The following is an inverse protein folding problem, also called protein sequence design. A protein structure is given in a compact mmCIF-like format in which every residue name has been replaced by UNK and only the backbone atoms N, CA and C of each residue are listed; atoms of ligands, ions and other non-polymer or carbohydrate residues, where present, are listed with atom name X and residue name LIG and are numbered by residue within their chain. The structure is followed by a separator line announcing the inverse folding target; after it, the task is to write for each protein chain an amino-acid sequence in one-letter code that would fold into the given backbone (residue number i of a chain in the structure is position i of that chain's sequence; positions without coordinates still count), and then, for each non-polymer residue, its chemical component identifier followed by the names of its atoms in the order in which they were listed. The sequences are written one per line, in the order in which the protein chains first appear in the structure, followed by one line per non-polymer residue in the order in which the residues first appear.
data_IF_146913452811
#
_entry.id   IF_146913452811
#
_cell.length_a   1.000
_cell.length_b   1.000
_cell.length_c   1.000
_cell.angle_alpha   90.00
_cell.angle_beta   90.00
_cell.angle_gamma   90.00
#
_symmetry.space_group_name_H-M   'P 1'
#
loop_
_entity.id
_entity.type
_entity.pdbx_description
1 polymer ?
#
# COMPACT_ATOMS: atom_id res chain seq x y z
N UNK A 1 19.18 -20.78 14.99
CA UNK A 1 17.95 -20.29 14.07
C UNK A 1 17.28 -18.68 13.92
N UNK A 2 17.99 -18.35 12.54
CA UNK A 2 17.72 -17.48 12.68
C UNK A 2 16.56 -16.86 11.89
N UNK A 3 15.12 -16.52 12.57
CA UNK A 3 13.66 -16.83 12.58
C UNK A 3 13.82 -15.38 11.25
N UNK A 4 13.22 -15.99 10.23
CA UNK A 4 12.42 -15.21 8.80
C UNK A 4 12.03 -13.89 9.35
N UNK A 5 12.93 -12.58 9.12
CA UNK A 5 12.32 -10.94 9.62
C UNK A 5 10.82 -11.23 9.27
N UNK A 6 10.03 -10.75 10.35
CA UNK A 6 8.90 -10.50 10.41
C UNK A 6 8.67 -9.20 9.84
N UNK A 7 7.52 -9.36 8.69
CA UNK A 7 7.82 -8.03 7.54
C UNK A 7 5.96 -7.51 8.40
N UNK A 8 6.17 -6.27 9.15
CA UNK A 8 5.04 -5.28 9.36
C UNK A 8 4.35 -5.21 8.46
N UNK A 9 2.74 -5.56 7.45
CA UNK A 9 2.31 -5.01 6.54
C UNK A 9 1.25 -4.29 6.95
N UNK A 10 0.62 -2.48 6.17
CA UNK A 10 -0.01 -2.24 6.52
C UNK A 10 -1.30 -2.03 5.56
N UNK A 11 -2.56 -1.74 5.68
CA UNK A 11 -3.32 -1.67 4.56
C UNK A 11 -3.33 -0.19 4.17
N UNK A 12 -3.10 0.43 3.26
CA UNK A 12 -3.23 1.59 2.55
C UNK A 12 -4.61 1.76 1.47
N UNK A 13 -5.46 2.65 2.04
CA UNK A 13 -6.58 3.17 1.02
C UNK A 13 -6.65 4.78 0.64
N UNK A 14 -5.85 5.31 1.02
CA UNK A 14 -5.10 6.60 0.39
C UNK A 14 -4.08 7.22 0.84
N UNK A 15 -3.52 8.52 0.63
CA UNK A 15 -2.50 9.29 0.51
C UNK A 15 -2.11 9.30 1.96
N UNK A 16 -3.02 9.52 3.15
CA UNK A 16 -3.32 10.03 4.48
C UNK A 16 -2.75 8.83 4.99
N UNK A 17 -3.53 7.48 4.70
CA UNK A 17 -3.16 6.05 5.46
C UNK A 17 -1.73 5.90 4.79
N UNK A 18 -1.15 6.33 3.76
CA UNK A 18 0.44 5.84 2.91
C UNK A 18 1.08 6.60 4.28
N UNK A 19 0.35 7.67 4.33
CA UNK A 19 1.99 8.79 5.07
C UNK A 19 2.02 8.02 7.09
N UNK A 20 0.89 7.67 7.55
CA UNK A 20 0.69 7.02 8.79
C UNK A 20 1.11 5.57 8.90
N UNK A 21 1.38 4.82 7.58
CA UNK A 21 1.63 3.65 7.77
C UNK A 21 3.40 3.74 7.65
N UNK A 22 3.55 4.58 7.01
CA UNK A 22 5.30 5.55 6.68
C UNK A 22 5.96 5.72 8.22
N UNK A 23 5.05 6.75 8.71
CA UNK A 23 5.37 7.23 10.23
C UNK A 23 5.34 6.15 11.52
N UNK A 24 4.04 5.28 11.22
CA UNK A 24 3.94 4.07 12.01
C UNK A 24 5.38 2.95 11.93
N UNK A 25 6.41 3.05 10.93
CA UNK A 25 7.52 2.16 10.71
C UNK A 25 6.70 0.71 10.13
N UNK A 26 5.75 1.01 9.34
CA UNK A 26 5.82 -0.44 8.50
C UNK A 26 6.39 -0.70 7.71
N UNK A 27 7.09 -1.98 7.65
CA UNK A 27 8.17 -2.41 6.23
C UNK A 27 7.48 -2.36 4.74
N UNK A 28 6.35 -3.01 4.81
CA UNK A 28 5.49 -2.83 3.69
C UNK A 28 4.01 -2.26 3.46
N UNK A 29 3.27 -1.83 2.14
CA UNK A 29 1.90 -1.30 2.47
C UNK A 29 1.31 -2.44 0.79
N UNK A 30 0.25 -2.81 1.56
CA UNK A 30 -0.73 -3.23 0.48
C UNK A 30 -1.92 -2.32 0.39
N UNK A 31 -2.59 -2.12 -1.14
CA UNK A 31 -3.52 -1.38 -1.68
C UNK A 31 -4.36 -1.63 -2.77
N UNK A 32 -5.47 -1.47 -3.09
CA UNK A 32 -6.08 -1.90 -4.70
C UNK A 32 -6.08 -0.25 -5.45
N UNK A 33 -6.24 -0.71 -6.63
CA UNK A 33 -6.54 0.24 -7.46
C UNK A 33 -7.82 0.18 -7.94
N UNK A 34 -8.61 1.45 -8.52
CA UNK A 34 -9.88 1.49 -9.42
C UNK A 34 -10.61 0.19 -9.99
N UNK A 35 -11.60 -0.75 -10.19
CA UNK A 35 -12.04 -1.35 -11.23
C UNK A 35 -11.67 -2.77 -10.98
N UNK A 36 -10.73 -3.10 -10.03
CA UNK A 36 -10.56 -4.65 -9.62
C UNK A 36 -11.01 -4.86 -8.24
N UNK A 37 -11.91 -4.53 -7.56
CA UNK A 37 -12.38 -4.78 -6.23
C UNK A 37 -14.18 -4.65 -6.33
N UNK A 38 -14.71 -5.93 -6.28
CA UNK A 38 -15.90 -6.03 -6.14
C UNK A 38 -16.69 -5.04 -4.99
N UNK A 39 -15.52 -4.72 -3.92
CA UNK A 39 -16.20 -3.76 -3.01
C UNK A 39 -16.23 -1.98 -2.91
N UNK A 40 -16.22 -1.91 -4.29
CA UNK A 40 -16.42 -0.40 -5.11
C UNK A 40 -17.29 0.51 -4.42
N UNK A 41 -17.77 0.45 -3.31
CA UNK A 41 -18.48 1.27 -2.18
C UNK A 41 -18.14 2.15 -1.05
N UNK A 42 -16.51 1.86 -1.29
CA UNK A 42 -16.28 2.59 0.13
C UNK A 42 -14.70 2.91 0.58
N UNK A 43 -14.24 3.23 -0.82
CA UNK A 43 -12.64 3.83 -1.09
C UNK A 43 -12.62 4.48 -2.09
N UNK A 44 -12.01 5.83 -1.59
CA UNK A 44 -11.47 6.39 -2.40
C UNK A 44 -9.93 5.41 -3.13
N UNK A 45 -10.48 5.17 -4.18
CA UNK A 45 -9.61 3.71 -4.71
C UNK A 45 -8.16 4.75 -5.45
N UNK A 46 -6.81 4.39 -5.18
CA UNK A 46 -6.05 4.56 -6.27
C UNK A 46 -6.24 4.42 -7.80
N UNK A 47 -5.93 5.81 -8.28
CA UNK A 47 -6.10 5.51 -9.98
C UNK A 47 -4.47 4.89 -10.57
N UNK A 48 -4.60 4.71 -11.54
CA UNK A 48 -3.27 3.89 -12.25
C UNK A 48 -2.36 5.18 -11.87
N UNK A 49 -2.49 6.76 -12.36
CA UNK A 49 -1.31 7.63 -12.17
C UNK A 49 -1.38 7.77 -10.74
N UNK A 50 -1.61 6.91 -10.01
CA UNK A 50 -1.35 7.00 -8.15
C UNK A 50 0.14 6.35 -8.31
N UNK A 51 -0.42 4.77 -9.14
CA UNK A 51 0.77 3.71 -8.74
C UNK A 51 2.13 4.71 -8.82
N UNK A 52 2.07 4.87 -9.93
CA UNK A 52 3.81 5.87 -10.25
C UNK A 52 4.18 6.57 -8.69
N UNK A 53 3.09 7.53 -8.28
CA UNK A 53 3.17 8.34 -7.38
C UNK A 53 3.87 7.46 -6.03
N UNK A 54 2.81 6.49 -5.51
CA UNK A 54 2.42 5.43 -4.49
C UNK A 54 4.26 4.91 -4.59
N UNK A 55 4.53 4.38 -5.40
CA UNK A 55 6.11 3.60 -5.46
C UNK A 55 7.23 4.36 -5.41
N UNK A 56 7.24 5.61 -5.65
CA UNK A 56 8.17 6.19 -5.49
C UNK A 56 8.09 7.15 -4.01
N UNK A 57 7.11 7.33 -3.82
CA UNK A 57 7.10 7.72 -2.17
C UNK A 57 7.59 6.08 -1.40
N UNK A 58 6.91 4.79 -1.68
CA UNK A 58 7.43 3.83 -1.14
C UNK A 58 9.35 3.65 -0.97
N UNK A 59 9.57 3.39 -2.06
CA UNK A 59 11.15 3.33 -2.12
C UNK A 59 12.26 4.94 -1.70
N UNK A 60 11.37 5.91 -1.88
CA UNK A 60 12.25 7.26 -0.89
C UNK A 60 11.90 6.82 0.51
N UNK A 61 11.32 5.97 1.06
CA UNK A 61 10.89 5.62 2.01
C UNK A 61 11.79 4.12 2.71
N UNK A 62 12.27 3.43 2.45
CA UNK A 62 12.33 2.32 2.16
C UNK A 62 11.48 0.81 2.42
N UNK A 63 10.10 1.33 1.93
CA UNK A 63 8.77 0.61 1.86
C UNK A 63 8.90 0.19 1.05
N UNK A 64 8.42 -1.61 0.78
CA UNK A 64 7.39 -2.35 -0.42
C UNK A 64 6.30 -2.32 -0.72
N UNK A 65 5.62 -2.05 -1.70
CA UNK A 65 4.38 -1.47 -2.02
C UNK A 65 3.84 -3.14 -2.47
N UNK A 66 2.58 -3.72 -2.16
CA UNK A 66 1.96 -4.49 -2.74
C UNK A 66 0.69 -4.42 -3.25
N UNK A 67 0.56 -4.23 -4.87
CA UNK A 67 -1.03 -4.02 -5.13
C UNK A 67 -1.81 -5.47 -5.22
N UNK A 68 -2.95 -5.46 -4.70
CA UNK A 68 -3.77 -6.38 -4.21
C UNK A 68 -4.82 -6.78 -5.77
N UNK A 69 -4.91 -8.02 -6.01
CA UNK A 69 -5.62 -7.95 -7.18
C UNK A 69 -6.86 -9.02 -6.35
N UNK A 70 -8.18 -8.83 -6.90
CA UNK A 70 -9.06 -9.69 -6.28
C UNK A 70 -10.36 -9.37 -7.60
N UNK A 71 -9.96 -10.22 -8.45
CA UNK A 71 -10.92 -10.61 -10.00
C UNK A 71 -12.78 -10.67 -8.98
#
# INVERSE_FOLDING_TARGET
MTAKEVEIMAPVGSYESLMAAIQGGADSIYFGIENLNMRSRSSKNFTLDDLVKISDICHKNHIRSYITLNT
#
